data_IF_013261166891
#
_entry.id   IF_013261166891
#
_cell.length_a   1.000
_cell.length_b   1.000
_cell.length_c   1.000
_cell.angle_alpha   90.00
_cell.angle_beta   90.00
_cell.angle_gamma   90.00
#
_symmetry.space_group_name_H-M   'P 1'
#
loop_
_entity.id
_entity.type
_entity.pdbx_description
1 polymer ?
#
# COMPACT_ATOMS: atom_id res chain seq x y z
N UNK A 1 -45.76 20.25 -49.71
CA UNK A 1 -44.82 21.24 -49.32
C UNK A 1 -45.56 21.39 -47.78
N UNK A 2 -44.39 21.14 -47.01
CA UNK A 2 -44.21 19.76 -45.93
C UNK A 2 -44.80 21.37 -44.39
N UNK A 3 -45.97 21.07 -44.01
CA UNK A 3 -46.72 21.39 -42.67
C UNK A 3 -46.26 20.79 -41.37
N UNK A 4 -46.21 19.80 -41.77
CA UNK A 4 -46.07 19.09 -40.29
C UNK A 4 -44.65 18.91 -39.73
N UNK A 5 -43.88 19.80 -40.14
CA UNK A 5 -42.40 20.24 -39.81
C UNK A 5 -42.39 21.28 -38.67
N UNK A 6 -43.52 22.06 -38.40
CA UNK A 6 -43.49 24.05 -37.89
C UNK A 6 -43.96 23.21 -35.99
N UNK A 7 -45.05 22.55 -36.48
CA UNK A 7 -45.51 21.75 -35.26
C UNK A 7 -44.54 21.10 -34.15
N UNK A 8 -43.75 20.40 -34.98
CA UNK A 8 -42.89 19.58 -34.48
C UNK A 8 -42.22 20.54 -33.61
N UNK A 9 -41.02 21.08 -34.52
CA UNK A 9 -40.40 21.80 -33.30
C UNK A 9 -41.57 22.75 -32.47
N UNK A 10 -42.37 23.46 -33.16
CA UNK A 10 -42.41 24.16 -31.31
C UNK A 10 -43.47 23.05 -30.17
N UNK A 11 -43.52 21.83 -30.13
CA UNK A 11 -43.36 20.73 -29.20
C UNK A 11 -42.27 20.58 -28.36
N UNK A 12 -41.19 19.91 -29.51
CA UNK A 12 -39.57 20.32 -28.94
C UNK A 12 -39.13 21.16 -28.12
N UNK A 13 -39.48 22.54 -28.82
CA UNK A 13 -38.73 23.93 -28.13
C UNK A 13 -39.93 24.32 -26.75
N UNK A 14 -41.19 23.96 -26.94
CA UNK A 14 -42.27 24.39 -25.84
C UNK A 14 -41.67 24.01 -24.52
N UNK A 15 -41.32 23.04 -24.37
CA UNK A 15 -40.90 22.51 -23.25
C UNK A 15 -39.54 23.22 -22.36
N UNK A 16 -38.34 23.89 -23.15
CA UNK A 16 -37.32 24.14 -22.62
C UNK A 16 -37.09 25.35 -21.84
N UNK A 17 -38.19 26.44 -22.26
CA UNK A 17 -38.50 27.60 -21.68
C UNK A 17 -40.22 28.52 -21.61
N UNK A 18 -40.53 27.63 -20.63
CA UNK A 18 -41.46 28.71 -19.95
C UNK A 18 -41.15 29.52 -19.05
N UNK A 19 -41.64 30.78 -19.55
CA UNK A 19 -41.05 31.75 -18.53
C UNK A 19 -41.99 31.82 -17.74
N UNK A 20 -43.00 31.61 -17.20
CA UNK A 20 -43.99 31.94 -16.63
C UNK A 20 -43.78 30.71 -15.32
N UNK A 21 -42.88 29.81 -15.52
CA UNK A 21 -42.89 28.32 -14.66
C UNK A 21 -42.14 29.10 -13.52
N UNK A 22 -42.87 29.10 -12.26
CA UNK A 22 -42.67 29.39 -11.07
C UNK A 22 -41.14 29.02 -10.67
N UNK A 23 -40.28 29.16 -10.14
CA UNK A 23 -38.84 29.02 -9.87
C UNK A 23 -39.03 27.81 -9.24
N UNK A 24 -38.72 26.48 -9.63
CA UNK A 24 -39.02 25.62 -8.49
C UNK A 24 -38.54 25.87 -7.11
N UNK A 25 -39.41 25.84 -5.92
CA UNK A 25 -38.54 25.59 -4.83
C UNK A 25 -37.14 25.01 -4.46
N UNK A 26 -36.27 25.35 -4.17
CA UNK A 26 -35.02 24.46 -4.41
C UNK A 26 -35.24 23.44 -3.41
N UNK A 27 -35.73 22.60 -3.48
CA UNK A 27 -36.10 21.52 -2.43
C UNK A 27 -34.13 21.70 -1.46
N UNK A 28 -34.30 22.32 -0.58
CA UNK A 28 -33.51 22.01 0.30
C UNK A 28 -33.40 20.64 1.35
N UNK A 29 -32.54 19.77 -0.07
CA UNK A 29 -32.17 18.40 1.00
C UNK A 29 -31.62 18.62 2.27
N UNK A 30 -32.45 18.73 2.91
CA UNK A 30 -31.44 18.87 4.37
C UNK A 30 -30.55 17.92 5.32
N UNK A 31 -29.77 18.11 4.55
CA UNK A 31 -28.92 17.88 5.69
C UNK A 31 -29.27 18.30 6.72
N UNK A 32 -30.06 17.43 7.56
CA UNK A 32 -30.13 17.26 9.10
C UNK A 32 -28.63 17.15 9.82
N UNK A 33 -28.02 18.28 10.37
CA UNK A 33 -26.94 17.75 11.19
C UNK A 33 -26.83 16.48 11.69
N UNK A 34 -26.37 15.95 11.56
CA UNK A 34 -26.39 14.05 11.67
C UNK A 34 -25.67 14.17 13.49
N UNK A 35 -26.65 13.58 14.64
CA UNK A 35 -26.18 13.86 15.64
C UNK A 35 -24.98 13.28 16.40
N UNK A 36 -23.84 14.13 16.51
CA UNK A 36 -23.03 13.78 17.24
C UNK A 36 -23.03 12.62 17.98
N UNK A 37 -21.86 11.52 17.32
CA UNK A 37 -21.45 9.89 18.27
C UNK A 37 -21.69 10.13 19.67
N UNK A 38 -22.18 9.52 20.05
CA UNK A 38 -22.44 9.42 21.98
C UNK A 38 -20.55 8.46 21.87
N UNK A 39 -20.59 9.05 23.16
CA UNK A 39 -19.27 8.36 23.84
C UNK A 39 -19.04 6.86 23.15
N UNK A 40 -20.10 6.16 24.11
CA UNK A 40 -20.14 4.40 23.44
C UNK A 40 -19.85 4.64 21.84
N UNK A 41 -20.02 5.10 21.03
CA UNK A 41 -20.35 5.36 19.46
C UNK A 41 -18.24 5.27 19.17
N UNK A 42 -17.90 6.74 19.82
CA UNK A 42 -16.93 6.82 19.38
C UNK A 42 -16.08 5.61 19.89
N UNK A 43 -16.00 5.59 21.21
CA UNK A 43 -14.98 4.24 21.68
C UNK A 43 -14.77 2.91 20.76
N UNK A 44 -16.19 2.84 20.04
CA UNK A 44 -16.68 1.58 19.25
C UNK A 44 -15.81 1.73 18.07
N UNK A 45 -15.85 2.72 17.25
CA UNK A 45 -15.18 3.48 15.86
C UNK A 45 -13.62 3.65 16.32
N UNK A 46 -13.23 4.00 17.45
CA UNK A 46 -11.71 3.69 17.72
C UNK A 46 -11.57 2.43 17.96
N UNK A 47 -12.28 1.76 18.29
CA UNK A 47 -11.73 0.10 18.60
C UNK A 47 -12.00 -0.67 16.86
N UNK A 48 -12.65 -0.13 16.21
CA UNK A 48 -12.72 -0.53 14.71
C UNK A 48 -12.01 -0.13 13.91
N UNK A 49 -11.29 0.78 14.04
CA UNK A 49 -10.16 1.66 13.65
C UNK A 49 -9.23 0.91 13.78
N UNK A 50 -8.80 0.79 14.87
CA UNK A 50 -7.36 0.20 15.66
C UNK A 50 -7.66 -1.83 15.03
N UNK A 51 -8.41 -2.21 14.92
CA UNK A 51 -8.76 -3.48 14.55
C UNK A 51 -8.34 -3.09 13.01
N UNK A 52 -9.13 -2.34 12.03
CA UNK A 52 -8.44 -2.22 10.56
C UNK A 52 -6.78 -1.88 10.39
N UNK A 53 -6.79 -1.17 11.20
CA UNK A 53 -4.79 -0.62 11.52
C UNK A 53 -4.34 -1.89 11.67
N UNK A 54 -4.63 -2.85 12.31
CA UNK A 54 -3.87 -4.48 12.82
C UNK A 54 -3.99 -5.03 11.94
N UNK A 55 -4.77 -5.41 11.09
CA UNK A 55 -5.12 -6.02 9.82
C UNK A 55 -4.48 -5.45 8.41
N UNK A 56 -4.29 -3.90 8.38
CA UNK A 56 -3.76 -3.74 7.41
C UNK A 56 -2.13 -4.00 7.99
N UNK A 57 -1.18 -3.73 8.80
CA UNK A 57 -0.52 -4.18 9.57
C UNK A 57 0.07 -5.19 9.45
N UNK A 58 -0.78 -6.37 10.23
CA UNK A 58 -0.50 -7.98 9.80
C UNK A 58 -0.26 -8.02 8.11
N UNK A 59 -1.04 -7.99 7.11
CA UNK A 59 -0.73 -7.83 5.94
C UNK A 59 0.83 -7.23 4.95
N UNK A 60 1.05 -6.10 5.63
CA UNK A 60 2.16 -5.17 5.21
C UNK A 60 3.54 -6.35 5.69
N UNK A 61 3.33 -6.71 6.98
CA UNK A 61 4.26 -7.62 7.41
C UNK A 61 4.99 -8.75 6.47
N UNK A 62 3.31 -9.54 6.21
CA UNK A 62 3.13 -10.59 5.24
C UNK A 62 3.96 -10.55 3.85
N UNK A 63 3.46 -9.52 3.23
CA UNK A 63 4.41 -8.96 2.12
C UNK A 63 5.35 -8.93 1.76
N UNK A 64 6.04 -8.26 2.89
CA UNK A 64 7.62 -8.17 3.52
C UNK A 64 8.25 -9.30 3.83
N UNK A 65 7.88 -10.25 4.50
CA UNK A 65 8.50 -11.50 4.56
C UNK A 65 8.87 -12.33 3.62
N UNK A 66 7.35 -12.39 2.68
CA UNK A 66 7.26 -13.11 1.53
C UNK A 66 8.12 -12.47 0.49
N UNK A 67 8.36 -11.05 0.59
CA UNK A 67 9.58 -10.50 -0.75
C UNK A 67 10.97 -11.30 -0.42
N UNK A 68 11.24 -10.94 1.49
CA UNK A 68 12.71 -11.83 1.85
C UNK A 68 13.13 -13.00 1.39
N UNK A 69 11.40 -13.86 1.57
CA UNK A 69 11.98 -15.61 0.93
C UNK A 69 12.08 -15.31 -0.81
N UNK A 70 11.25 -14.98 -1.09
CA UNK A 70 11.54 -15.15 -2.61
C UNK A 70 13.10 -14.83 -3.24
N UNK A 71 13.56 -13.40 -2.83
CA UNK A 71 14.68 -13.12 -2.99
C UNK A 71 15.81 -14.00 -2.18
N UNK A 72 15.53 -14.63 -1.32
CA UNK A 72 16.30 -15.60 -0.57
C UNK A 72 16.51 -16.89 -2.09
N UNK A 73 15.11 -16.99 -2.33
CA UNK A 73 15.04 -18.62 -2.84
C UNK A 73 15.80 -18.06 -4.61
N UNK A 74 15.17 -17.11 -4.77
CA UNK A 74 15.80 -16.39 -6.23
C UNK A 74 17.60 -16.41 -6.60
N UNK A 75 18.08 -15.94 -5.50
CA UNK A 75 19.62 -15.48 -5.26
C UNK A 75 20.05 -17.42 -4.85
N UNK A 76 19.45 -17.72 -4.22
CA UNK A 76 19.58 -19.33 -4.12
C UNK A 76 19.77 -20.33 -5.34
N UNK A 77 19.01 -20.09 -6.35
CA UNK A 77 18.54 -20.53 -7.55
C UNK A 77 19.63 -20.42 -8.45
N UNK A 78 19.87 -18.77 -8.49
CA UNK A 78 20.55 -18.44 -9.17
C UNK A 78 22.58 -18.66 -8.93
N UNK A 79 22.89 -19.46 -7.42
CA UNK A 79 23.91 -19.71 -7.04
C UNK A 79 24.47 -18.95 -6.52
N UNK A 80 23.87 -17.84 -5.97
CA UNK A 80 24.33 -17.05 -5.51
C UNK A 80 24.83 -17.31 -3.74
N UNK A 81 25.49 -17.03 -3.05
CA UNK A 81 26.08 -17.83 -1.67
C UNK A 81 25.79 -16.78 -0.61
N UNK A 82 26.41 -14.97 -0.98
CA UNK A 82 26.28 -14.26 -0.15
C UNK A 82 26.04 -12.93 -0.56
N UNK A 83 25.18 -11.72 0.02
CA UNK A 83 24.70 -10.66 -0.32
C UNK A 83 25.23 -9.70 0.74
N UNK A 84 25.69 -8.36 0.18
CA UNK A 84 25.66 -7.38 0.39
C UNK A 84 24.27 -6.71 1.30
N UNK A 85 23.89 -6.61 2.49
CA UNK A 85 23.29 -5.77 2.96
C UNK A 85 22.77 -4.17 2.57
N UNK A 86 21.75 -3.88 1.89
CA UNK A 86 21.31 -2.45 1.77
C UNK A 86 19.76 -1.88 2.71
N UNK A 87 20.34 -1.26 2.88
CA UNK A 87 19.00 -0.10 3.10
C UNK A 87 18.57 0.96 2.75
N UNK A 88 17.28 1.62 2.57
CA UNK A 88 16.41 2.47 1.91
C UNK A 88 16.95 3.64 2.15
N UNK A 89 18.08 3.64 3.89
CA UNK A 89 18.46 5.04 3.94
C UNK A 89 17.78 6.25 4.53
N UNK A 90 16.39 5.50 4.83
CA UNK A 90 15.44 7.04 5.30
C UNK A 90 14.96 6.72 6.96
N UNK A 91 14.61 7.92 7.52
CA UNK A 91 14.03 7.76 9.18
C UNK A 91 13.51 6.18 9.14
N UNK A 92 12.81 5.68 8.54
CA UNK A 92 11.83 4.59 8.61
C UNK A 92 12.79 3.03 9.25
N UNK A 93 14.27 3.55 8.90
CA UNK A 93 15.05 2.14 9.26
C UNK A 93 15.22 2.18 10.66
N UNK A 94 15.44 1.14 11.12
CA UNK A 94 15.87 1.09 12.55
C UNK A 94 17.38 1.19 12.27
N UNK A 95 17.60 1.27 13.50
CA UNK A 95 19.15 1.46 14.18
C UNK A 95 19.84 0.39 14.16
N UNK A 96 19.39 -1.23 14.34
CA UNK A 96 19.99 -2.60 13.71
C UNK A 96 19.58 -2.76 12.33
N UNK A 97 18.99 -2.31 11.31
CA UNK A 97 19.59 -2.37 9.90
C UNK A 97 20.23 -1.17 9.54
N UNK A 98 20.17 -0.19 10.09
CA UNK A 98 21.17 0.57 9.73
C UNK A 98 22.64 0.44 10.10
N UNK A 99 22.94 -0.12 11.03
CA UNK A 99 24.22 -0.82 11.35
C UNK A 99 24.75 -2.31 10.49
N UNK A 100 23.71 -3.00 9.82
CA UNK A 100 24.18 -3.75 8.99
C UNK A 100 24.48 -3.33 7.08
N UNK A 101 23.92 -1.99 6.79
CA UNK A 101 24.28 -1.09 5.74
C UNK A 101 25.81 -1.68 4.95
N UNK A 102 26.05 -2.38 4.02
CA UNK A 102 27.48 -2.36 3.08
C UNK A 102 28.09 -3.64 3.76
N UNK A 103 27.64 -4.04 5.28
CA UNK A 103 28.38 -5.36 5.41
C UNK A 103 27.80 -6.71 4.17
N UNK A 104 28.60 -7.71 4.32
CA UNK A 104 28.25 -8.72 3.50
C UNK A 104 27.60 -9.91 4.53
N UNK A 105 26.99 -10.56 4.14
CA UNK A 105 26.69 -12.00 5.54
C UNK A 105 26.09 -12.68 4.07
N UNK A 106 26.52 -14.25 4.64
CA UNK A 106 25.78 -15.84 3.91
C UNK A 106 24.32 -15.72 4.14
N UNK A 107 24.02 -16.48 2.69
CA UNK A 107 22.25 -17.02 2.87
C UNK A 107 21.95 -17.89 3.80
N UNK A 108 23.35 -18.67 4.56
CA UNK A 108 23.08 -19.51 5.41
C UNK A 108 23.62 -19.24 6.37
N UNK A 109 23.97 -18.11 7.24
CA UNK A 109 24.69 -17.51 8.21
C UNK A 109 24.19 -16.31 8.63
N UNK A 110 22.94 -16.08 8.76
CA UNK A 110 22.36 -14.35 9.04
C UNK A 110 22.96 -14.30 10.35
N UNK A 111 22.78 -12.54 10.27
CA UNK A 111 23.00 -11.72 11.12
C UNK A 111 21.78 -12.18 12.46
N UNK A 112 22.36 -12.50 13.45
CA UNK A 112 21.50 -13.33 14.84
C UNK A 112 20.48 -12.64 15.12
N UNK A 113 20.48 -11.20 15.60
CA UNK A 113 19.47 -10.36 16.15
C UNK A 113 18.03 -10.09 14.59
N UNK A 114 19.09 -9.49 13.57
CA UNK A 114 17.95 -9.14 12.68
C UNK A 114 17.68 -9.84 11.62
N UNK A 115 18.25 -11.12 11.82
CA UNK A 115 18.04 -11.78 10.37
C UNK A 115 17.96 -11.37 9.06
N UNK A 116 17.50 -12.37 7.91
CA UNK A 116 17.06 -11.80 6.57
C UNK A 116 17.28 -10.37 6.70
N UNK A 117 16.98 -9.92 5.20
CA UNK A 117 16.22 -8.21 4.86
C UNK A 117 15.10 -8.81 4.82
N UNK A 118 14.17 -7.89 4.67
CA UNK A 118 12.76 -7.78 4.98
C UNK A 118 12.14 -8.64 5.57
N UNK A 119 13.00 -9.43 6.83
CA UNK A 119 12.17 -10.21 8.15
C UNK A 119 11.52 -9.48 9.17
N UNK A 120 11.82 -8.13 9.26
CA UNK A 120 11.02 -7.28 10.21
C UNK A 120 11.25 -7.49 11.22
N UNK A 121 11.80 -8.62 12.09
CA UNK A 121 12.13 -8.81 13.02
C UNK A 121 12.50 -8.19 14.60
N UNK A 122 13.51 -7.50 13.95
CA UNK A 122 14.02 -6.09 14.64
C UNK A 122 13.43 -4.61 14.06
N UNK A 123 12.55 -4.48 13.70
CA UNK A 123 11.90 -3.49 13.26
C UNK A 123 10.62 -3.29 13.74
N UNK A 124 10.17 -1.77 14.39
CA UNK A 124 9.01 -2.03 15.53
C UNK A 124 8.32 -2.31 15.04
N UNK A 125 7.81 -2.00 13.49
CA UNK A 125 6.56 -1.92 12.63
C UNK A 125 6.60 -3.37 11.98
N UNK A 126 7.30 -4.28 12.41
CA UNK A 126 7.47 -4.99 11.60
C UNK A 126 7.87 -5.72 10.18
N UNK A 127 7.95 -4.35 9.43
CA UNK A 127 8.30 -4.04 8.26
C UNK A 127 9.43 -3.18 7.95
N UNK A 128 10.14 -4.37 7.43
CA UNK A 128 11.93 -3.75 7.07
C UNK A 128 12.17 -3.27 5.48
N UNK A 129 12.79 -2.27 5.36
CA UNK A 129 13.17 -1.32 4.01
C UNK A 129 14.37 -1.95 3.50
N UNK A 130 14.69 -2.78 4.11
CA UNK A 130 16.03 -3.33 3.20
C UNK A 130 16.36 -4.67 1.98
N UNK A 131 17.37 -4.54 1.75
CA UNK A 131 17.02 -5.06 0.63
C UNK A 131 18.53 -6.38 0.76
N UNK A 132 18.70 -7.33 -0.18
CA UNK A 132 20.05 -7.91 -0.49
C UNK A 132 20.59 -7.68 -1.45
N UNK A 133 21.09 -7.13 -1.62
CA UNK A 133 22.01 -6.92 -3.23
C UNK A 133 23.07 -8.25 -3.11
N UNK A 134 22.71 -9.19 -4.71
CA UNK A 134 23.74 -10.24 -4.68
C UNK A 134 25.00 -9.51 -4.60
N UNK A 135 25.98 -10.44 -3.85
CA UNK A 135 27.47 -10.09 -4.30
C UNK A 135 27.77 -11.07 -5.47
N UNK A 136 28.35 -10.88 -6.40
CA UNK A 136 29.05 -10.93 -7.47
C UNK A 136 30.47 -11.90 -6.61
N UNK A 137 30.65 -12.91 -6.60
CA UNK A 137 31.52 -13.90 -5.74
C UNK A 137 31.02 -15.34 -5.78
N UNK A 138 31.91 -16.08 -6.54
CA UNK A 138 31.87 -17.27 -7.04
C UNK A 138 30.29 -17.98 -7.47
N UNK A 139 29.75 -18.16 -8.31
CA UNK A 139 29.00 -18.72 -8.55
C UNK A 139 29.37 -20.25 -8.55
N UNK A 140 28.52 -20.99 -8.11
CA UNK A 140 29.18 -22.93 -8.53
C UNK A 140 29.59 -23.06 -10.02
N UNK A 141 29.19 -21.85 -10.86
CA UNK A 141 29.58 -21.63 -12.40
C UNK A 141 31.53 -22.12 -12.41
N UNK A 142 31.56 -20.67 -11.60
CA UNK A 142 32.78 -20.49 -11.70
C UNK A 142 34.00 -21.41 -11.04
N UNK A 143 33.45 -22.10 -10.31
CA UNK A 143 34.22 -23.27 -9.80
C UNK A 143 34.31 -24.26 -10.65
N UNK A 144 33.78 -24.30 -11.40
CA UNK A 144 33.90 -25.84 -12.06
C UNK A 144 34.61 -25.98 -13.24
N UNK A 145 35.35 -24.67 -13.81
CA UNK A 145 36.47 -24.16 -15.00
C UNK A 145 37.67 -24.91 -14.49
#
# INVERSE_FOLDING_TARGET
MFPRLLDALRYLYGRLFDPDRPAGKASATGTSPVAAPSRRDRRRQRMESKAAQAKIQAFLTSVNLRRGLNEKQRQKNDGVVAYRWRTAGDRYVCEYCAANDGKVFQWDDPPPLTGHPASGCCCANGVCRCTAEPMPGETRRDLAG
#
